data_IF_781281302791
#
_entry.id   IF_781281302791
#
_cell.length_a   1.000
_cell.length_b   1.000
_cell.length_c   1.000
_cell.angle_alpha   90.00
_cell.angle_beta   90.00
_cell.angle_gamma   90.00
#
_symmetry.space_group_name_H-M   'P 1'
#
loop_
_entity.id
_entity.type
_entity.pdbx_description
1 polymer ?
#
# COMPACT_ATOMS: atom_id res chain seq x y z
N UNK A 1 46.63 -7.56 1.52
CA UNK A 1 45.87 -6.26 0.77
C UNK A 1 44.71 -7.15 1.28
N UNK A 2 43.97 -7.44 2.06
CA UNK A 2 42.46 -8.39 1.74
C UNK A 2 41.47 -7.34 2.89
N UNK A 3 42.59 -5.76 2.91
CA UNK A 3 41.11 -5.17 3.88
C UNK A 3 40.45 -4.04 2.84
N UNK A 4 40.89 -3.52 1.90
CA UNK A 4 41.03 -1.99 1.30
C UNK A 4 39.48 -3.24 0.18
N UNK A 5 38.76 -3.74 -0.24
CA UNK A 5 37.86 -3.84 -1.05
C UNK A 5 36.60 -4.70 -0.15
N UNK A 6 37.14 -4.69 1.05
CA UNK A 6 35.76 -5.01 2.18
C UNK A 6 35.05 -3.72 2.78
N UNK A 7 35.95 -2.74 2.58
CA UNK A 7 35.34 -1.10 3.22
C UNK A 7 34.15 -0.73 2.08
N UNK A 8 34.89 -1.06 0.83
CA UNK A 8 33.46 -0.83 -0.31
C UNK A 8 32.13 -1.37 -0.28
N UNK A 9 32.36 -2.94 -0.12
CA UNK A 9 30.94 -3.87 0.06
C UNK A 9 30.42 -2.91 1.40
N UNK A 10 31.01 -2.62 2.54
CA UNK A 10 30.46 -2.23 3.64
C UNK A 10 29.78 -0.67 3.42
N UNK A 11 30.12 0.15 2.52
CA UNK A 11 29.46 1.43 2.26
C UNK A 11 28.60 1.04 1.26
N UNK A 12 28.57 0.29 0.33
CA UNK A 12 27.49 0.27 -0.23
C UNK A 12 26.24 -0.14 0.16
N UNK A 13 25.96 -0.89 1.00
CA UNK A 13 25.17 -1.42 2.08
C UNK A 13 24.38 -0.61 3.05
N UNK A 14 25.38 0.73 3.01
CA UNK A 14 24.53 1.62 4.28
C UNK A 14 23.19 2.53 3.89
N UNK A 15 23.23 2.36 1.87
CA UNK A 15 22.54 3.28 1.46
C UNK A 15 21.20 2.95 1.09
N UNK A 16 20.75 1.78 1.24
CA UNK A 16 19.39 1.19 1.25
C UNK A 16 18.99 1.60 1.96
N UNK A 17 17.63 2.58 2.41
CA UNK A 17 16.33 2.68 3.60
C UNK A 17 16.07 1.49 3.54
N UNK A 18 15.89 0.63 4.71
CA UNK A 18 14.98 -0.94 5.03
C UNK A 18 13.90 -0.87 4.20
N UNK A 19 12.89 -0.99 3.22
CA UNK A 19 11.81 -0.51 3.70
C UNK A 19 11.04 -1.45 4.82
N UNK A 20 9.83 -1.54 5.23
CA UNK A 20 9.43 -1.97 6.31
C UNK A 20 8.42 -3.04 5.82
N UNK A 21 8.81 -4.42 7.03
CA UNK A 21 7.89 -5.79 7.02
C UNK A 21 6.25 -5.20 7.35
N UNK A 22 5.61 -6.14 6.95
CA UNK A 22 4.21 -5.93 7.22
C UNK A 22 4.02 -6.41 8.83
N UNK A 23 2.49 -5.84 9.55
CA UNK A 23 2.23 -6.48 10.27
C UNK A 23 0.78 -6.51 11.23
N UNK A 24 0.61 -7.18 12.10
CA UNK A 24 -0.92 -7.26 12.21
C UNK A 24 -0.91 -6.97 13.49
N UNK A 25 -2.30 -6.04 14.13
CA UNK A 25 -2.47 -6.01 15.35
C UNK A 25 -3.95 -5.69 15.62
N UNK A 26 -3.80 -5.81 16.90
CA UNK A 26 -5.19 -5.81 17.79
C UNK A 26 -5.33 -4.54 18.72
N UNK A 27 -6.73 -3.89 18.96
CA UNK A 27 -6.79 -3.41 20.07
C UNK A 27 -8.37 -3.15 20.91
N UNK A 28 -8.23 -4.64 21.93
CA UNK A 28 -9.18 -5.07 22.83
C UNK A 28 -9.60 -3.62 22.98
N UNK A 29 -9.25 -2.60 23.41
CA UNK A 29 -9.88 -1.28 23.66
C UNK A 29 -10.61 -0.81 22.69
N UNK A 30 -10.72 -0.73 21.37
CA UNK A 30 -10.98 0.12 20.44
C UNK A 30 -12.12 -0.97 19.41
N UNK A 31 -11.78 -2.07 19.23
CA UNK A 31 -12.38 -3.24 19.08
C UNK A 31 -11.58 -3.35 17.20
N UNK A 32 -10.98 -2.76 17.65
CA UNK A 32 -10.28 -2.77 15.68
C UNK A 32 -9.27 -3.34 15.81
N UNK A 33 -9.30 -4.61 14.64
CA UNK A 33 -7.80 -5.49 13.98
C UNK A 33 -7.61 -4.99 12.70
N UNK A 34 -6.31 -5.09 12.55
CA UNK A 34 -5.88 -4.65 11.48
C UNK A 34 -4.94 -5.58 10.72
N UNK A 35 -4.89 -5.45 9.94
CA UNK A 35 -3.23 -6.25 9.08
C UNK A 35 -2.46 -5.04 7.80
N UNK A 36 -1.19 -4.90 7.91
CA UNK A 36 -0.58 -4.02 6.79
C UNK A 36 0.34 -4.66 6.40
N UNK A 37 0.30 -4.61 4.51
CA UNK A 37 1.60 -5.02 3.97
C UNK A 37 2.79 -4.65 4.12
N UNK A 38 3.97 -5.55 3.71
CA UNK A 38 4.90 -4.78 3.75
C UNK A 38 4.75 -3.43 2.67
N UNK A 39 5.85 -2.33 3.08
CA UNK A 39 5.77 -1.19 1.78
C UNK A 39 6.86 -1.87 1.10
N UNK A 40 6.47 -1.26 -0.32
CA UNK A 40 6.89 -1.16 -1.94
C UNK A 40 7.42 0.50 -2.25
N UNK A 41 8.28 0.65 -3.00
CA UNK A 41 7.79 1.82 -3.51
C UNK A 41 7.61 1.61 -4.74
N UNK A 42 6.48 2.82 -4.60
CA UNK A 42 5.41 3.09 -5.43
C UNK A 42 5.50 3.92 -6.74
N UNK A 43 6.55 4.69 -6.58
CA UNK A 43 7.05 5.83 -7.24
C UNK A 43 8.67 6.11 -6.79
N UNK A 44 9.34 6.52 -7.95
CA UNK A 44 10.87 6.66 -7.98
C UNK A 44 10.88 7.68 -8.91
N UNK A 45 11.16 8.59 -8.61
CA UNK A 45 11.26 10.01 -9.55
C UNK A 45 12.53 10.62 -8.85
N UNK A 46 12.66 12.08 -10.01
CA UNK A 46 13.99 11.75 -9.96
C UNK A 46 13.81 13.27 -8.41
N UNK A 47 13.16 13.55 -8.14
CA UNK A 47 12.94 14.97 -6.74
C UNK A 47 12.04 13.51 -5.49
N UNK A 48 11.27 13.31 -5.65
CA UNK A 48 10.49 12.02 -4.69
C UNK A 48 10.48 10.48 -4.93
N UNK A 49 11.20 9.81 -3.72
CA UNK A 49 10.71 8.76 -3.69
C UNK A 49 9.05 8.21 -2.90
N UNK A 50 8.50 7.83 -3.35
CA UNK A 50 7.32 7.52 -2.70
C UNK A 50 7.17 5.73 -2.21
N UNK A 51 6.65 5.93 -1.64
CA UNK A 51 6.44 4.24 -0.56
C UNK A 51 4.76 4.18 -0.01
N UNK A 52 4.20 2.36 -0.51
CA UNK A 52 3.46 2.60 -0.59
C UNK A 52 3.37 0.89 0.71
N UNK A 53 1.42 1.04 1.02
CA UNK A 53 1.41 0.04 1.93
C UNK A 53 0.02 -0.30 1.73
N UNK A 54 -0.75 -1.25 2.08
CA UNK A 54 -2.20 -2.21 1.62
C UNK A 54 -2.43 -2.51 3.39
N UNK A 55 -3.37 -2.08 3.70
CA UNK A 55 -4.25 -2.09 4.82
C UNK A 55 -5.30 -2.61 4.59
N UNK A 56 -5.89 -3.59 5.96
CA UNK A 56 -7.08 -4.43 6.15
C UNK A 56 -7.58 -3.65 7.30
N UNK A 57 -8.50 -2.91 7.76
CA UNK A 57 -9.25 -3.00 8.94
C UNK A 57 -9.84 -3.69 9.27
N UNK A 58 -10.41 -4.31 10.33
CA UNK A 58 -11.85 -4.68 10.98
C UNK A 58 -12.17 -4.12 11.99
N UNK A 59 -13.61 -3.29 12.26
CA UNK A 59 -14.05 -2.54 12.69
C UNK A 59 -15.45 -3.17 13.26
N UNK A 60 -15.63 -4.20 14.45
CA UNK A 60 -17.36 -4.21 14.86
C UNK A 60 -17.58 -5.17 13.39
N UNK A 61 -16.91 -6.19 13.06
CA UNK A 61 -17.08 -7.10 11.50
C UNK A 61 -17.25 -5.75 10.52
N UNK A 62 -17.24 -4.69 10.84
CA UNK A 62 -17.42 -3.74 9.27
C UNK A 62 -15.84 -3.57 8.87
N UNK A 63 -15.38 -3.99 7.79
CA UNK A 63 -13.88 -4.36 6.66
C UNK A 63 -13.73 -3.27 5.63
N UNK A 64 -12.56 -2.38 6.08
CA UNK A 64 -12.31 -1.27 5.24
C UNK A 64 -10.86 -1.96 4.49
N UNK A 65 -10.88 -1.71 3.39
CA UNK A 65 -9.44 -1.90 2.42
C UNK A 65 -9.00 -0.97 2.17
N UNK A 66 -7.78 -0.34 2.57
CA UNK A 66 -7.16 1.02 2.33
C UNK A 66 -6.00 0.42 1.42
N UNK A 67 -5.03 1.50 0.97
CA UNK A 67 -3.85 1.59 -0.04
C UNK A 67 -3.70 2.92 0.97
N UNK A 68 -2.00 3.28 1.86
CA UNK A 68 -1.57 4.38 2.35
C UNK A 68 -0.53 4.80 1.23
N UNK A 69 -0.32 5.94 0.96
CA UNK A 69 1.17 6.24 0.01
C UNK A 69 2.01 7.92 1.12
N UNK A 70 3.00 6.97 1.01
CA UNK A 70 4.00 8.30 1.71
C UNK A 70 4.93 8.66 1.25
N UNK A 71 5.77 9.40 1.25
CA UNK A 71 7.02 10.27 0.81
C UNK A 71 8.08 10.07 1.77
N UNK A 72 9.16 9.39 1.57
CA UNK A 72 9.98 8.70 1.94
C UNK A 72 10.90 10.14 2.40
N UNK A 73 11.30 10.52 3.51
CA UNK A 73 11.98 11.77 4.08
C UNK A 73 13.43 11.68 3.88
N UNK A 74 13.99 12.44 2.57
CA UNK A 74 15.40 12.52 2.44
C UNK A 74 16.07 13.57 2.97
N UNK A 75 15.45 14.59 3.76
CA UNK A 75 15.78 15.83 4.37
C UNK A 75 15.95 17.15 3.63
N UNK A 76 15.87 17.06 2.48
CA UNK A 76 15.74 18.12 1.39
C UNK A 76 14.48 18.63 1.01
N UNK A 77 13.64 17.95 0.75
CA UNK A 77 12.20 17.85 0.11
C UNK A 77 11.28 18.26 1.01
N UNK A 78 10.55 19.44 0.81
CA UNK A 78 9.53 19.09 1.94
C UNK A 78 8.35 17.77 1.67
N UNK A 79 7.03 17.77 2.16
CA UNK A 79 5.98 17.08 2.32
C UNK A 79 5.46 17.19 1.20
N UNK A 80 5.10 16.30 0.24
CA UNK A 80 4.36 16.40 -0.99
C UNK A 80 2.55 16.88 -0.42
N UNK A 81 2.58 17.52 -0.82
CA UNK A 81 0.84 17.07 -1.10
C UNK A 81 0.59 17.54 -2.24
N UNK A 82 -1.03 16.35 -2.28
CA UNK A 82 -1.45 15.85 -3.20
C UNK A 82 -3.22 16.37 -2.48
N UNK A 83 -4.01 16.65 -3.84
CA UNK A 83 -5.29 17.53 -3.75
C UNK A 83 -6.61 15.46 -4.45
N UNK A 84 -5.90 15.43 -5.25
CA UNK A 84 -6.74 13.84 -6.36
C UNK A 84 -6.36 13.28 -6.60
N UNK A 85 -6.52 12.06 -7.01
CA UNK A 85 -5.68 11.04 -7.52
C UNK A 85 -7.57 10.39 -8.83
N UNK A 86 -6.38 10.12 -10.29
CA UNK A 86 -6.76 9.80 -11.28
C UNK A 86 -6.27 8.44 -12.04
N UNK A 87 -7.26 7.77 -12.62
CA UNK A 87 -7.00 6.83 -13.46
C UNK A 87 -8.05 6.69 -15.05
N UNK A 88 -7.17 6.56 -15.76
CA UNK A 88 -8.40 6.54 -17.17
C UNK A 88 -9.06 7.35 -17.55
N UNK A 89 -9.12 8.80 -16.66
CA UNK A 89 -9.89 10.00 -16.47
C UNK A 89 -11.34 9.97 -15.52
N UNK A 90 -10.91 8.99 -14.72
CA UNK A 90 -12.26 8.85 -13.34
C UNK A 90 -11.55 9.52 -12.60
N UNK A 91 -12.60 10.02 -11.36
CA UNK A 91 -11.64 10.82 -10.27
C UNK A 91 -11.60 9.05 -9.21
N UNK A 92 -10.66 9.49 -8.13
CA UNK A 92 -10.58 8.29 -7.96
C UNK A 92 -11.11 8.30 -6.25
N UNK A 93 -11.18 7.43 -5.36
CA UNK A 93 -11.59 8.29 -3.97
C UNK A 93 -10.41 8.05 -2.92
N UNK A 94 -9.64 9.01 -3.74
CA UNK A 94 -8.44 9.07 -2.66
C UNK A 94 -8.59 10.81 -1.84
N UNK A 95 -8.18 10.47 -0.49
CA UNK A 95 -7.71 11.03 0.30
C UNK A 95 -6.40 12.08 0.90
N UNK A 96 -5.87 13.15 0.26
CA UNK A 96 -5.22 13.79 0.38
C UNK A 96 -4.75 14.59 1.87
N UNK A 97 -4.26 14.11 2.18
CA UNK A 97 -3.34 15.17 4.00
C UNK A 97 -3.36 16.12 3.99
N UNK A 98 -3.75 17.18 4.82
CA UNK A 98 -4.08 18.41 4.73
C UNK A 98 -2.86 18.70 5.83
N UNK A 99 -2.71 17.66 7.10
CA UNK A 99 -1.69 17.88 7.82
C UNK A 99 -0.43 17.26 7.93
N UNK A 100 0.73 17.28 8.42
CA UNK A 100 1.54 16.70 8.31
C UNK A 100 1.44 15.71 9.10
N UNK A 101 1.35 14.17 8.73
CA UNK A 101 1.13 13.40 9.32
C UNK A 101 2.29 12.04 8.88
N UNK A 102 2.55 11.06 10.13
CA UNK A 102 3.69 10.50 9.44
C UNK A 102 3.21 9.17 8.85
N UNK A 103 4.21 9.09 8.14
CA UNK A 103 3.95 7.58 7.51
C UNK A 103 4.63 6.14 8.35
N UNK A 104 4.34 5.41 8.70
CA UNK A 104 4.40 4.82 9.96
C UNK A 104 3.86 3.27 9.34
N UNK A 105 4.65 2.31 9.69
CA UNK A 105 3.89 0.65 9.75
C UNK A 105 3.96 0.35 11.20
N UNK A 106 2.20 -0.16 11.52
CA UNK A 106 2.20 -0.31 12.72
C UNK A 106 1.87 1.10 13.22
N UNK A 107 2.47 0.49 14.75
CA UNK A 107 2.24 1.44 15.79
C UNK A 107 3.28 3.07 16.18
N UNK A 108 4.36 2.61 15.56
CA UNK A 108 5.54 3.35 15.69
C UNK A 108 7.07 3.24 14.68
N UNK A 109 6.80 2.57 13.91
CA UNK A 109 7.89 2.66 13.05
C UNK A 109 7.64 3.54 12.00
N UNK A 110 8.13 4.85 11.80
CA UNK A 110 7.34 5.86 10.64
C UNK A 110 8.64 6.40 9.77
N UNK A 111 8.52 6.12 8.41
CA UNK A 111 9.49 6.52 7.08
C UNK A 111 8.96 7.67 6.55
N UNK A 112 9.36 8.99 6.99
CA UNK A 112 9.02 9.99 6.27
C UNK A 112 7.26 10.57 6.02
N UNK A 113 6.47 11.16 5.54
CA UNK A 113 5.52 11.87 5.74
C UNK A 113 4.22 10.97 4.30
N UNK A 114 3.42 11.20 5.42
CA UNK A 114 1.80 10.38 4.52
C UNK A 114 1.44 11.47 3.73
N UNK A 115 1.06 10.90 2.59
CA UNK A 115 0.93 11.95 1.57
C UNK A 115 -0.56 11.56 1.26
N UNK A 116 -1.45 10.78 0.90
CA UNK A 116 -2.50 10.03 1.15
C UNK A 116 -3.05 8.88 1.66
N UNK A 117 -4.51 8.67 1.21
CA UNK A 117 -4.88 7.16 1.66
C UNK A 117 -5.90 6.90 0.29
N UNK A 118 -5.80 5.69 -0.59
CA UNK A 118 -6.96 5.17 -1.12
C UNK A 118 -8.11 4.51 -0.20
N UNK A 119 -9.00 4.30 -0.31
CA UNK A 119 -10.26 3.51 0.10
C UNK A 119 -11.41 2.62 -1.46
N UNK A 120 -10.85 1.51 -1.44
CA UNK A 120 -11.05 0.37 -1.88
C UNK A 120 -12.60 -0.48 -1.42
N UNK A 121 -13.61 -0.67 -1.93
CA UNK A 121 -14.58 -1.61 -2.26
C UNK A 121 -14.10 -2.87 -2.29
N UNK A 122 -14.97 -3.83 -1.91
CA UNK A 122 -14.31 -5.27 -2.17
C UNK A 122 -14.17 -5.51 -3.23
N UNK A 123 -14.80 -5.18 -4.22
CA UNK A 123 -14.49 -5.90 -5.96
C UNK A 123 -13.05 -5.19 -6.12
N UNK A 124 -13.14 -3.46 -6.12
CA UNK A 124 -12.22 -3.02 -6.71
C UNK A 124 -10.88 -3.43 -5.78
N UNK A 125 -10.82 -3.85 -4.63
CA UNK A 125 -9.77 -4.64 -3.88
C UNK A 125 -9.30 -5.77 -4.56
N UNK A 126 -10.24 -6.76 -4.82
CA UNK A 126 -10.38 -8.14 -5.60
C UNK A 126 -9.44 -8.10 -6.74
N UNK A 127 -9.65 -6.82 -7.50
CA UNK A 127 -8.95 -6.14 -8.75
C UNK A 127 -7.67 -5.92 -8.88
N UNK A 128 -7.49 -5.34 -7.55
CA UNK A 128 -6.21 -4.87 -7.56
C UNK A 128 -5.01 -6.34 -6.92
N UNK A 129 -6.20 -7.20 -6.47
CA UNK A 129 -5.07 -8.23 -5.99
C UNK A 129 -4.83 -9.30 -6.90
N UNK A 130 -4.94 -8.83 -8.14
CA UNK A 130 -4.66 -9.65 -9.69
C UNK A 130 -3.85 -8.82 -10.37
N UNK A 131 -4.33 -7.50 -10.70
CA UNK A 131 -3.75 -6.73 -11.27
C UNK A 131 -2.50 -5.50 -10.55
N UNK A 132 -2.58 -5.38 -9.59
CA UNK A 132 -2.23 -3.88 -8.85
C UNK A 132 -3.44 -2.72 -9.03
N UNK A 133 -2.75 -1.85 -8.77
CA UNK A 133 -3.20 -0.36 -8.47
C UNK A 133 -1.82 0.97 -9.42
N UNK A 134 -3.02 1.52 -10.33
CA UNK A 134 -1.93 2.39 -10.77
C UNK A 134 -2.99 3.91 -10.30
N UNK A 135 -2.34 4.99 -10.58
CA UNK A 135 -3.02 6.42 -10.26
C UNK A 135 -2.25 7.30 -10.16
N UNK A 136 -2.42 8.34 -10.81
CA UNK A 136 -1.97 9.52 -11.24
C UNK A 136 -2.29 10.72 -10.07
N UNK A 137 -1.14 10.67 -9.49
CA UNK A 137 -1.95 11.56 -8.44
C UNK A 137 -1.37 13.35 -8.86
N UNK A 138 -2.16 13.90 -8.27
CA UNK A 138 -2.36 15.17 -8.57
C UNK A 138 -2.53 16.23 -7.67
N UNK A 139 -1.54 17.71 -7.36
CA UNK A 139 -0.76 18.22 -6.15
C UNK A 139 -0.72 19.58 -6.65
N UNK A 140 -0.42 20.81 -5.60
CA UNK A 140 0.15 21.85 -5.73
C UNK A 140 1.36 21.76 -6.12
N UNK A 141 2.27 20.52 -6.01
CA UNK A 141 3.90 20.20 -5.47
C UNK A 141 3.82 19.32 -6.72
N UNK A 142 3.12 18.58 -7.26
CA UNK A 142 3.85 17.40 -8.20
C UNK A 142 2.74 16.54 -9.36
N UNK A 143 2.48 16.23 -10.03
CA UNK A 143 1.71 15.58 -10.59
C UNK A 143 2.96 14.01 -10.98
N UNK A 144 2.40 12.73 -9.99
CA UNK A 144 3.28 11.86 -9.97
C UNK A 144 2.15 10.21 -10.06
N UNK A 145 2.40 9.41 -11.12
CA UNK A 145 2.00 8.50 -11.15
C UNK A 145 2.53 7.37 -10.00
N UNK A 146 1.78 6.76 -9.48
CA UNK A 146 2.10 5.74 -8.78
C UNK A 146 1.82 4.12 -9.15
N UNK A 147 2.30 3.14 -8.83
CA UNK A 147 2.22 1.45 -8.87
C UNK A 147 2.17 0.90 -7.35
N UNK A 148 0.68 0.37 -7.01
CA UNK A 148 1.06 -0.45 -5.92
C UNK A 148 0.47 -1.37 -6.59
N UNK A 149 1.98 -2.71 -6.37
CA UNK A 149 1.76 -3.98 -7.05
C UNK A 149 1.29 -5.22 -6.53
N UNK A 150 1.16 -6.01 -6.92
CA UNK A 150 -0.59 -6.96 -6.54
C UNK A 150 0.07 -7.82 -5.15
N UNK A 151 1.71 -8.00 -5.23
CA UNK A 151 1.95 -8.48 -4.05
C UNK A 151 1.54 -7.58 -2.46
N UNK A 152 1.76 -6.49 -2.56
CA UNK A 152 1.04 -5.55 -1.65
C UNK A 152 -0.52 -5.94 -0.84
N UNK A 153 -1.47 -5.80 -1.81
CA UNK A 153 -2.59 -6.58 -2.05
C UNK A 153 -2.85 -8.02 -0.96
N UNK A 154 -1.97 -9.21 -1.99
CA UNK A 154 -2.09 -10.00 -1.21
C UNK A 154 -1.36 -10.79 -0.67
N UNK A 155 -0.14 -9.62 0.27
CA UNK A 155 0.37 -9.85 1.67
C UNK A 155 -0.78 -9.37 3.16
N UNK A 156 -0.92 -8.07 2.59
CA UNK A 156 -2.01 -7.68 3.28
C UNK A 156 -3.38 -8.86 3.74
N UNK A 157 -3.98 -9.06 2.58
CA UNK A 157 -4.87 -10.28 2.92
C UNK A 157 -4.30 -11.40 3.68
N UNK A 158 -3.14 -12.19 3.28
CA UNK A 158 -2.66 -13.11 3.82
C UNK A 158 -2.56 -12.94 5.30
N UNK A 159 -2.31 -12.10 5.79
CA UNK A 159 -2.15 -11.33 7.03
C UNK A 159 -2.78 -11.21 7.83
N UNK A 160 -4.22 -10.67 6.98
CA UNK A 160 -5.61 -10.65 8.00
C UNK A 160 -6.23 -11.77 7.90
N UNK A 161 -5.94 -12.45 6.86
CA UNK A 161 -6.49 -14.60 6.89
C UNK A 161 -5.66 -15.10 8.38
N UNK A 162 -4.72 -14.87 8.05
CA UNK A 162 -3.94 -15.99 9.27
C UNK A 162 -4.37 -15.06 10.74
N UNK A 163 -4.87 -14.19 11.04
CA UNK A 163 -4.70 -13.43 12.29
C UNK A 163 -6.14 -13.41 13.04
N UNK A 164 -6.97 -13.50 12.00
CA UNK A 164 -8.06 -13.77 12.06
C UNK A 164 -8.82 -12.16 12.34
N UNK A 165 -8.52 -11.20 11.52
CA UNK A 165 -8.38 -9.62 11.09
C UNK A 165 -10.01 -9.46 10.30
N UNK A 166 -9.83 -10.91 9.17
CA UNK A 166 -11.12 -10.81 8.52
C UNK A 166 -11.54 -12.42 8.76
N UNK A 167 -12.95 -12.80 8.82
CA UNK A 167 -13.96 -14.22 8.69
C UNK A 167 -12.49 -14.43 7.37
N UNK A 168 -12.13 -15.65 7.82
CA UNK A 168 -11.20 -15.96 6.19
C UNK A 168 -11.69 -16.73 4.87
N UNK A 169 -11.68 -15.44 3.89
CA UNK A 169 -12.88 -16.15 2.68
C UNK A 169 -11.25 -15.71 1.54
N UNK A 170 -10.08 -15.93 1.50
CA UNK A 170 -9.75 -16.08 0.09
C UNK A 170 -9.70 -17.08 -1.04
N UNK A 171 -10.63 -18.12 -0.42
CA UNK A 171 -10.89 -19.66 -1.74
C UNK A 171 -12.33 -18.95 -1.72
N UNK A 172 -12.83 -18.38 -1.45
CA UNK A 172 -14.00 -17.81 -2.50
C UNK A 172 -14.11 -16.95 -2.84
N UNK A 173 -13.30 -16.05 -3.22
CA UNK A 173 -12.92 -15.32 -4.16
C UNK A 173 -12.37 -15.91 -5.94
N UNK A 174 -11.59 -16.52 -5.79
CA UNK A 174 -11.38 -17.62 -6.25
C UNK A 174 -12.53 -18.12 -7.40
N UNK A 175 -13.42 -18.84 -6.43
CA UNK A 175 -14.56 -19.37 -7.48
C UNK A 175 -15.68 -18.90 -8.22
N UNK A 176 -15.59 -17.22 -7.49
CA UNK A 176 -16.70 -16.42 -8.47
C UNK A 176 -15.81 -16.04 -9.56
N UNK A 177 -14.89 -15.59 -10.12
CA UNK A 177 -13.95 -15.75 -11.11
C UNK A 177 -13.91 -16.77 -12.33
N UNK A 178 -14.19 -17.94 -11.22
CA UNK A 178 -13.91 -19.37 -12.18
C UNK A 178 -15.55 -19.44 -12.99
N UNK A 179 -16.37 -18.90 -12.29
CA UNK A 179 -17.63 -19.28 -12.80
C UNK A 179 -18.20 -18.13 -14.24
N UNK A 180 -17.69 -17.49 -14.67
CA UNK A 180 -18.02 -16.53 -15.60
C UNK A 180 -17.29 -16.72 -16.91
N UNK A 181 -16.65 -17.87 -17.15
CA UNK A 181 -16.37 -18.66 -18.64
C UNK A 181 -17.06 -19.97 -18.69
N UNK A 182 -18.55 -20.01 -18.86
CA UNK A 182 -18.74 -21.38 -19.61
C UNK A 182 -20.60 -20.99 -19.76
N UNK A 183 -20.21 -20.42 -21.08
CA UNK A 183 -21.77 -20.18 -21.38
C UNK A 183 -20.65 -20.53 -22.89
N UNK A 184 -21.25 -22.04 -24.04
CA UNK A 184 -21.00 -22.06 -25.13
C UNK A 184 -22.26 -21.47 -25.57
N UNK A 185 -21.77 -20.90 -26.97
CA UNK A 185 -23.24 -20.44 -27.64
C UNK A 185 -23.32 -21.42 -29.10
N UNK A 186 -24.56 -21.86 -28.95
CA UNK A 186 -25.33 -23.29 -29.73
C UNK A 186 -26.14 -21.92 -30.89
N UNK A 187 -25.49 -21.95 -32.12
CA UNK A 187 -26.47 -20.93 -33.08
C UNK A 187 -25.89 -22.02 -34.36
#
# INVERSE_FOLDING_TARGET
MLGRNLVWIFLLSMACTPLLEGETWHSPHTDIAGAVSRQAVVSDDRHHVLVGQVMILNRRGEVHYLAEIGQVSDGVHRRLRMDSAWRDGDVLPFRGLRRTERFCIGLSNCQGFRTGTFAFNPETFAEAVEDGFRAHLIGPDAVIDIYLPPELFVDAADRAGAEGVIAPPLLAIQHIASSRVTTPHRG
#
